data_IF_236619699613
#
_entry.id   IF_236619699613
#
_cell.length_a   1.000
_cell.length_b   1.000
_cell.length_c   1.000
_cell.angle_alpha   90.00
_cell.angle_beta   90.00
_cell.angle_gamma   90.00
#
_symmetry.space_group_name_H-M   'P 1'
#
loop_
_entity.id
_entity.type
_entity.pdbx_description
1 polymer ?
#
# COMPACT_ATOMS: atom_id res chain seq x y z
N UNK A 1 15.28 2.88 9.68
CA UNK A 1 14.09 2.67 9.44
C UNK A 1 13.36 3.33 10.26
N UNK A 2 12.28 3.62 9.17
CA UNK A 2 10.69 4.33 9.86
C UNK A 2 9.51 2.92 9.82
N UNK A 3 9.52 2.28 10.45
CA UNK A 3 9.45 1.02 10.24
C UNK A 3 7.16 1.35 10.87
N UNK A 4 6.59 1.36 9.84
CA UNK A 4 5.21 1.67 10.13
C UNK A 4 4.64 0.30 11.15
N UNK A 5 5.05 -0.58 10.75
CA UNK A 5 4.74 -2.16 11.16
C UNK A 5 5.01 -2.03 12.54
N UNK A 6 5.90 -1.79 13.43
CA UNK A 6 6.55 -1.26 14.78
C UNK A 6 5.97 -0.43 15.23
N UNK A 7 5.31 1.20 14.35
CA UNK A 7 4.52 2.09 15.35
C UNK A 7 3.01 1.94 15.13
N UNK A 8 2.56 0.92 15.39
CA UNK A 8 0.96 0.58 15.10
C UNK A 8 0.13 2.30 14.23
N UNK A 9 0.48 2.29 12.96
CA UNK A 9 0.15 3.11 12.33
C UNK A 9 -1.17 2.71 11.44
N UNK A 10 -2.19 2.51 11.42
CA UNK A 10 -3.04 1.48 10.64
C UNK A 10 -2.81 2.24 9.48
N UNK A 11 -2.69 0.68 8.75
CA UNK A 11 -1.71 1.18 7.72
C UNK A 11 -2.95 0.52 6.08
N UNK A 12 -2.83 1.31 4.70
CA UNK A 12 -3.84 0.41 3.82
C UNK A 12 -3.48 -1.05 3.45
N UNK A 13 -2.63 -1.82 3.72
CA UNK A 13 -2.57 -3.52 3.30
C UNK A 13 -3.05 -4.25 4.74
N UNK A 14 -2.81 -3.39 6.20
CA UNK A 14 -3.29 -4.12 7.03
C UNK A 14 -4.60 -4.08 7.11
N UNK A 15 -5.52 -2.93 6.85
CA UNK A 15 -6.92 -2.89 6.46
C UNK A 15 -7.37 -3.62 5.38
N UNK A 16 -6.91 -3.74 4.46
CA UNK A 16 -7.30 -4.85 3.18
C UNK A 16 -7.24 -5.93 3.20
N UNK A 17 -6.18 -6.58 4.36
CA UNK A 17 -5.81 -8.17 4.85
C UNK A 17 -7.14 -8.39 5.33
N UNK A 18 -7.23 -7.89 6.41
CA UNK A 18 -8.26 -7.90 7.72
C UNK A 18 -10.05 -7.89 6.73
N UNK A 19 -10.02 -7.35 5.73
CA UNK A 19 -11.10 -7.14 4.91
C UNK A 19 -11.64 -8.28 4.07
N UNK A 20 -10.35 -9.02 3.80
CA UNK A 20 -10.37 -10.48 2.99
C UNK A 20 -10.32 -11.65 3.17
N UNK A 21 -10.52 -12.82 2.69
CA UNK A 21 -10.46 -14.17 3.41
C UNK A 21 -9.33 -14.53 4.11
N UNK A 22 -9.30 -14.06 5.18
CA UNK A 22 -8.08 -14.12 5.68
C UNK A 22 -8.11 -15.50 7.17
N UNK A 23 -7.08 -16.45 7.45
CA UNK A 23 -7.07 -17.41 8.05
C UNK A 23 -7.26 -16.46 9.78
N UNK A 24 -8.09 -17.14 11.24
CA UNK A 24 -7.93 -16.86 11.89
C UNK A 24 -6.25 -16.28 12.81
N UNK A 25 -5.72 -17.38 12.34
CA UNK A 25 -4.23 -17.43 12.91
C UNK A 25 -3.55 -16.52 12.25
N UNK A 26 -3.61 -16.09 11.06
CA UNK A 26 -2.82 -14.69 10.46
C UNK A 26 -3.63 -13.41 10.93
N UNK A 27 -4.77 -13.38 11.00
CA UNK A 27 -5.80 -12.25 11.85
C UNK A 27 -5.01 -12.14 12.97
N UNK A 28 -4.71 -13.17 13.85
CA UNK A 28 -4.03 -12.57 15.62
C UNK A 28 -2.54 -12.31 15.07
N UNK A 29 -1.72 -12.90 14.15
CA UNK A 29 -0.80 -12.60 13.97
C UNK A 29 -0.52 -11.55 13.40
N UNK A 30 -1.21 -10.75 12.05
CA UNK A 30 -1.06 -8.94 11.77
C UNK A 30 -1.29 -8.08 12.43
N UNK A 31 -2.46 -8.63 13.49
CA UNK A 31 -2.96 -7.78 14.64
C UNK A 31 -2.09 -7.81 15.71
N UNK A 32 -1.62 -8.52 16.21
CA UNK A 32 -0.78 -9.08 17.19
C UNK A 32 0.52 -8.16 17.04
N UNK A 33 1.31 -8.21 15.92
CA UNK A 33 2.07 -7.47 14.99
C UNK A 33 1.76 -6.05 15.35
N UNK A 34 1.19 -5.65 14.84
CA UNK A 34 0.17 -4.22 14.96
C UNK A 34 0.39 -3.44 16.36
N UNK A 35 -0.62 -4.33 17.05
CA UNK A 35 -0.57 -3.66 18.93
C UNK A 35 0.63 -3.94 19.33
N UNK A 36 2.01 -3.93 18.57
CA UNK A 36 3.39 -4.04 19.88
C UNK A 36 2.80 -5.38 20.57
N UNK A 37 2.15 -6.51 20.79
CA UNK A 37 1.94 -7.11 21.72
C UNK A 37 2.96 -8.48 21.46
N UNK A 38 3.25 -8.13 20.79
CA UNK A 38 4.50 -9.60 20.18
C UNK A 38 6.19 -8.36 20.00
N UNK A 39 6.92 -9.54 21.08
CA UNK A 39 8.19 -8.91 21.46
C UNK A 39 9.15 -8.99 20.34
N UNK A 40 8.81 -9.73 19.34
CA UNK A 40 8.92 -10.01 18.16
C UNK A 40 8.09 -9.92 16.62
N UNK A 41 8.08 -8.97 16.02
CA UNK A 41 7.33 -8.70 14.49
C UNK A 41 8.09 -9.67 13.66
N UNK A 42 7.65 -10.95 12.92
CA UNK A 42 7.70 -11.69 12.21
C UNK A 42 7.63 -11.03 10.42
N UNK A 43 8.50 -10.10 10.31
CA UNK A 43 8.11 -9.62 9.19
C UNK A 43 8.23 -10.27 7.54
N UNK A 44 8.53 -11.03 7.45
CA UNK A 44 8.29 -12.54 6.71
C UNK A 44 6.84 -13.21 6.49
N UNK A 45 5.82 -13.48 7.88
CA UNK A 45 5.18 -13.87 7.67
C UNK A 45 3.97 -12.83 7.98
N UNK A 46 4.22 -11.49 8.42
CA UNK A 46 3.21 -10.40 7.93
C UNK A 46 3.45 -10.01 6.35
N UNK A 47 4.36 -10.05 5.70
CA UNK A 47 4.22 -10.09 4.11
C UNK A 47 4.01 -11.32 3.50
N UNK A 48 4.10 -12.48 3.61
CA UNK A 48 3.10 -13.75 3.27
C UNK A 48 1.90 -13.73 3.30
N UNK A 49 1.48 -12.73 4.72
CA UNK A 49 0.20 -12.61 4.74
C UNK A 49 -0.45 -11.08 3.79
N UNK A 50 -0.05 -10.11 3.85
CA UNK A 50 -0.30 -9.63 2.72
C UNK A 50 0.15 -9.63 1.45
N UNK A 51 0.25 -10.79 0.83
CA UNK A 51 0.67 -11.30 -0.64
C UNK A 51 -0.09 -12.00 -0.29
N UNK A 52 -0.90 -13.15 0.23
CA UNK A 52 -2.07 -14.09 0.15
C UNK A 52 -3.03 -13.58 0.40
N UNK A 53 -3.46 -12.25 1.25
CA UNK A 53 -4.51 -11.92 0.69
C UNK A 53 -5.00 -10.95 -0.39
N UNK A 54 -4.05 -10.91 -0.91
CA UNK A 54 -4.09 -9.34 -2.38
C UNK A 54 -4.20 -8.02 -1.69
N UNK A 55 -3.68 -7.97 -0.79
CA UNK A 55 -3.86 -6.79 0.26
C UNK A 55 -2.85 -5.51 -0.72
N UNK A 56 -1.77 -5.89 -0.85
CA UNK A 56 -0.89 -4.91 -1.67
C UNK A 56 -1.25 -4.73 -3.04
N UNK A 57 -1.90 -5.97 -3.52
CA UNK A 57 -2.62 -5.67 -4.98
C UNK A 57 -3.87 -4.42 -4.70
N UNK A 58 -4.44 -4.75 -3.62
CA UNK A 58 -5.96 -3.91 -3.73
C UNK A 58 -5.21 -2.57 -3.43
N UNK A 59 -3.98 -2.41 -2.84
CA UNK A 59 -3.17 -0.97 -2.06
C UNK A 59 -2.87 -0.53 -4.17
N UNK A 60 -2.24 -1.28 -4.69
CA UNK A 60 -1.76 -0.29 -6.12
C UNK A 60 -2.93 -0.03 -7.03
N UNK A 61 -3.76 -1.14 -6.74
CA UNK A 61 -5.64 -0.40 -7.94
C UNK A 61 -5.38 1.10 -6.98
N UNK A 62 -6.13 0.94 -5.62
CA UNK A 62 -6.20 2.39 -4.99
C UNK A 62 -5.43 3.49 -5.59
N UNK A 63 -4.27 2.93 -5.80
CA UNK A 63 -2.60 3.94 -5.88
C UNK A 63 -3.09 4.56 -7.13
N UNK A 64 -3.51 3.50 -8.52
CA UNK A 64 -4.32 4.12 -9.36
C UNK A 64 -5.39 4.96 -9.67
N UNK A 65 -6.36 3.78 -9.12
CA UNK A 65 -7.45 4.93 -9.11
C UNK A 65 -7.09 6.25 -8.41
N UNK A 66 -6.48 6.51 -7.72
CA UNK A 66 -5.91 8.03 -7.09
C UNK A 66 -5.66 8.75 -8.21
N UNK A 67 -4.38 8.27 -8.80
CA UNK A 67 -4.11 9.52 -9.83
C UNK A 67 -4.86 9.49 -11.37
N UNK A 68 -5.66 8.19 -11.76
CA UNK A 68 -6.78 8.74 -12.71
C UNK A 68 -7.66 10.01 -12.61
N UNK A 69 -7.98 9.60 -11.21
CA UNK A 69 -8.99 10.94 -10.46
C UNK A 69 -8.08 12.12 -10.53
N UNK A 70 -6.79 11.87 -10.06
CA UNK A 70 -6.16 13.20 -9.77
C UNK A 70 -6.01 13.56 -11.55
N UNK A 71 -5.85 13.10 -12.84
CA UNK A 71 -5.79 13.41 -14.45
C UNK A 71 -7.11 13.97 -14.69
N UNK A 72 -8.39 13.59 -13.73
CA UNK A 72 -9.57 13.94 -14.38
C UNK A 72 -9.68 15.33 -13.57
N UNK A 73 -9.43 15.63 -12.41
CA UNK A 73 -9.28 16.98 -12.00
C UNK A 73 -8.40 18.16 -12.75
N UNK A 74 -7.40 17.35 -13.39
CA UNK A 74 -6.57 18.30 -13.51
C UNK A 74 -6.67 18.88 -15.41
N UNK A 75 -7.67 17.74 -15.75
CA UNK A 75 -8.51 18.02 -16.99
C UNK A 75 -8.78 19.38 -17.47
N UNK A 76 -9.71 20.08 -16.53
CA UNK A 76 -10.62 21.09 -16.87
C UNK A 76 -9.79 22.53 -16.65
N UNK A 77 -8.17 22.20 -16.16
CA UNK A 77 -7.12 23.54 -15.91
C UNK A 77 -6.66 23.43 -17.68
N UNK A 78 -6.39 25.28 -17.67
CA UNK A 78 -5.81 25.32 -19.07
C UNK A 78 -4.12 24.42 -19.21
N UNK A 79 -3.63 24.22 -20.06
CA UNK A 79 -2.19 23.49 -20.12
C UNK A 79 -1.30 25.08 -19.61
N UNK A 80 -0.65 24.44 -18.82
CA UNK A 80 0.84 24.91 -17.92
C UNK A 80 1.75 24.07 -17.59
N UNK A 81 2.74 24.95 -17.16
CA UNK A 81 3.94 23.98 -16.88
C UNK A 81 4.06 23.40 -15.22
N UNK A 82 2.88 23.71 -14.36
CA UNK A 82 2.06 23.10 -13.38
C UNK A 82 1.37 21.83 -13.63
N UNK A 83 0.79 21.94 -14.85
CA UNK A 83 -0.35 20.81 -14.97
C UNK A 83 0.52 19.73 -15.41
N UNK A 84 1.46 19.86 -16.47
CA UNK A 84 2.04 18.66 -16.99
C UNK A 84 3.12 18.00 -15.75
N UNK A 85 3.38 18.88 -14.52
CA UNK A 85 4.66 18.60 -13.88
C UNK A 85 3.84 17.93 -12.90
N UNK A 86 2.47 18.20 -12.57
CA UNK A 86 1.70 17.35 -11.49
C UNK A 86 1.46 16.12 -12.51
N UNK A 87 1.08 16.26 -14.03
CA UNK A 87 0.64 15.03 -14.28
C UNK A 87 2.29 13.69 -14.30
N UNK A 88 3.22 14.39 -14.72
CA UNK A 88 4.74 14.02 -14.94
C UNK A 88 4.88 13.09 -13.36
N UNK A 89 4.58 14.02 -12.25
CA UNK A 89 5.06 13.23 -10.62
C UNK A 89 3.86 11.67 -10.65
N UNK A 90 2.80 12.29 -11.39
CA UNK A 90 1.48 11.28 -11.10
C UNK A 90 2.21 9.62 -11.72
N UNK A 91 2.76 10.15 -13.12
CA UNK A 91 3.37 9.12 -13.81
C UNK A 91 4.61 7.92 -13.23
N UNK A 92 5.32 9.07 -12.66
CA UNK A 92 6.60 9.06 -12.25
C UNK A 92 6.25 7.75 -10.66
N UNK A 93 5.28 8.44 -10.14
CA UNK A 93 4.49 7.63 -9.31
C UNK A 93 4.48 5.95 -9.42
N UNK A 94 4.12 6.17 -10.63
CA UNK A 94 3.31 4.97 -11.41
C UNK A 94 4.43 3.32 -11.86
N UNK A 95 6.02 4.55 -12.12
CA UNK A 95 6.67 3.57 -13.11
C UNK A 95 7.59 3.06 -12.68
N UNK A 96 7.18 2.83 -10.98
CA UNK A 96 7.93 1.89 -9.92
C UNK A 96 7.46 0.99 -9.68
N UNK A 97 6.06 0.92 -10.15
CA UNK A 97 4.95 -0.52 -9.41
C UNK A 97 4.45 -0.91 -10.35
N UNK A 98 5.03 -1.59 -11.34
CA UNK A 98 4.64 -2.43 -12.04
C UNK A 98 3.94 -3.97 -11.86
N UNK A 99 3.08 -4.32 -12.61
CA UNK A 99 2.43 -5.61 -12.26
C UNK A 99 3.72 -6.93 -12.40
N UNK A 100 4.08 -7.47 -11.58
CA UNK A 100 5.19 -8.22 -11.47
C UNK A 100 6.54 -8.10 -10.60
N UNK A 101 6.56 -6.72 -9.72
CA UNK A 101 7.54 -6.42 -9.23
C UNK A 101 7.40 -6.94 -7.94
N UNK A 102 7.88 -7.53 -7.27
CA UNK A 102 7.88 -8.00 -5.52
C UNK A 102 8.20 -6.65 -5.23
N UNK A 103 6.90 -5.97 -4.96
CA UNK A 103 7.29 -4.47 -3.72
C UNK A 103 7.85 -5.45 -2.78
N UNK A 104 8.97 -5.24 -2.79
CA UNK A 104 9.97 -5.36 -1.33
C UNK A 104 8.88 -3.82 -0.35
N UNK A 105 8.26 -4.38 0.51
CA UNK A 105 7.58 -3.76 1.66
C UNK A 105 9.23 -3.19 2.18
N UNK A 106 9.61 -1.70 1.82
CA UNK A 106 10.63 -1.09 2.60
C UNK A 106 9.80 -0.68 3.77
N UNK A 107 10.65 -1.38 4.76
CA UNK A 107 10.37 -1.10 6.21
C UNK A 107 11.83 -0.28 7.05
#
# INVERSE_FOLDING_TARGET
SRNDLLNGDVSLPFIYALDSDISERDRITITSAYLGQSDKVDIEEVQRIYEETGAMERCMAKMNEFAERGRMFLADFERSEAKEFLNYIMDQYYSKFSPGMKVSVII
#
